data_IF_857892174397
#
_entry.id   IF_857892174397
#
_cell.length_a   1.000
_cell.length_b   1.000
_cell.length_c   1.000
_cell.angle_alpha   90.00
_cell.angle_beta   90.00
_cell.angle_gamma   90.00
#
_symmetry.space_group_name_H-M   'P 1'
#
loop_
_entity.id
_entity.type
_entity.pdbx_description
1 polymer ?
#
# COMPACT_ATOMS: atom_id res chain seq x y z
N UNK A 1 12.06 1.68 22.90
CA UNK A 1 11.03 2.60 23.00
C UNK A 1 9.70 1.86 21.85
N UNK A 2 8.42 2.74 22.25
CA UNK A 2 6.96 1.76 21.47
C UNK A 2 6.97 2.43 20.43
N UNK A 3 6.43 1.59 19.46
CA UNK A 3 5.50 2.28 18.34
C UNK A 3 4.19 2.96 18.57
N UNK A 4 4.45 3.99 17.92
CA UNK A 4 3.37 5.86 18.41
C UNK A 4 1.87 5.29 17.62
N UNK A 5 1.17 6.28 18.19
CA UNK A 5 -0.29 5.70 16.84
C UNK A 5 -0.06 6.85 16.28
N UNK A 6 -0.94 6.35 15.16
CA UNK A 6 -0.90 6.98 13.50
C UNK A 6 -1.50 8.73 13.63
N UNK A 7 -2.26 8.73 14.66
CA UNK A 7 -2.65 9.96 15.29
C UNK A 7 -1.99 10.77 15.23
N UNK A 8 -0.81 10.49 15.99
CA UNK A 8 0.49 11.28 16.53
C UNK A 8 1.49 10.96 15.31
N UNK A 9 1.44 10.59 14.74
CA UNK A 9 2.14 10.27 13.92
C UNK A 9 2.13 11.63 12.66
N UNK A 10 0.90 11.63 12.65
CA UNK A 10 -0.21 13.15 11.61
C UNK A 10 0.28 13.85 12.15
N UNK A 11 0.27 14.30 13.65
CA UNK A 11 0.66 15.66 14.47
C UNK A 11 2.02 15.68 14.24
N UNK A 12 2.97 14.86 14.21
CA UNK A 12 4.22 14.67 14.23
C UNK A 12 4.65 15.33 12.98
N UNK A 13 4.01 14.74 11.75
CA UNK A 13 4.45 15.33 10.30
C UNK A 13 3.61 16.81 10.12
N UNK A 14 2.65 17.29 10.95
CA UNK A 14 2.03 18.47 10.35
C UNK A 14 3.24 19.48 10.97
N UNK A 15 3.66 19.07 12.22
CA UNK A 15 4.90 19.66 13.08
C UNK A 15 6.10 19.99 11.98
N UNK A 16 6.17 18.98 10.68
CA UNK A 16 7.11 18.71 10.35
C UNK A 16 8.44 17.64 10.81
N UNK A 17 8.27 17.35 11.67
CA UNK A 17 9.01 16.13 12.65
C UNK A 17 9.67 14.96 10.98
N UNK A 18 10.56 14.09 11.66
CA UNK A 18 11.25 13.44 10.89
C UNK A 18 10.14 11.54 11.77
N UNK A 19 10.00 10.59 11.32
CA UNK A 19 9.54 9.54 11.85
C UNK A 19 10.07 8.15 10.94
N UNK A 20 9.93 7.15 11.59
CA UNK A 20 10.62 5.83 11.28
C UNK A 20 9.40 5.19 10.58
N UNK A 21 9.27 4.76 9.56
CA UNK A 21 7.88 3.57 8.96
C UNK A 21 8.59 2.49 8.55
N UNK A 22 7.83 1.33 9.31
CA UNK A 22 8.64 0.37 9.09
C UNK A 22 7.93 -0.94 8.40
N UNK A 23 7.62 -1.32 7.19
CA UNK A 23 6.77 -2.41 6.58
C UNK A 23 6.94 -3.87 7.47
N UNK A 24 5.86 -4.74 6.94
CA UNK A 24 5.79 -6.15 7.55
C UNK A 24 6.78 -6.79 7.21
N UNK A 25 7.25 -7.94 8.21
CA UNK A 25 8.71 -8.17 8.70
C UNK A 25 8.85 -9.43 7.31
N UNK A 26 7.36 -9.75 6.33
CA UNK A 26 7.39 -10.71 5.22
C UNK A 26 7.39 -10.21 3.79
N UNK A 27 7.41 -8.96 3.68
CA UNK A 27 7.20 -7.80 2.89
C UNK A 27 9.31 -7.26 2.55
N UNK A 28 9.41 -6.30 2.97
CA UNK A 28 10.56 -5.61 2.45
C UNK A 28 11.94 -5.97 4.22
N UNK A 29 11.07 -5.60 4.98
CA UNK A 29 11.19 -5.82 6.67
C UNK A 29 12.30 -4.57 6.99
N UNK A 30 11.94 -3.62 6.04
CA UNK A 30 12.68 -2.46 6.45
C UNK A 30 12.17 -1.31 6.69
N UNK A 31 12.96 -0.42 7.28
CA UNK A 31 12.44 1.04 7.91
C UNK A 31 13.12 2.05 7.05
N UNK A 32 12.26 3.08 6.77
CA UNK A 32 12.53 4.17 6.01
C UNK A 32 12.08 5.72 6.90
N UNK A 33 13.19 6.53 7.01
CA UNK A 33 12.96 7.96 7.20
C UNK A 33 12.09 8.54 6.78
N UNK A 34 11.51 9.23 7.17
CA UNK A 34 10.30 9.94 6.62
C UNK A 34 9.85 11.46 6.68
N UNK A 35 9.67 11.91 6.21
CA UNK A 35 9.12 13.29 6.15
C UNK A 35 8.80 14.55 5.01
N UNK A 36 7.58 14.84 5.34
CA UNK A 36 7.08 16.11 4.54
C UNK A 36 8.07 16.94 3.81
N UNK A 37 7.48 16.99 2.06
CA UNK A 37 8.80 17.59 1.38
C UNK A 37 8.53 18.92 1.86
N UNK A 38 7.90 19.60 1.97
CA UNK A 38 7.19 21.35 2.03
C UNK A 38 7.96 21.33 3.45
N UNK A 39 8.04 20.54 5.05
CA UNK A 39 9.36 20.92 5.34
C UNK A 39 10.78 20.00 5.08
N UNK A 40 11.31 19.97 4.27
CA UNK A 40 13.08 19.70 3.75
C UNK A 40 13.35 20.84 4.34
N UNK A 41 14.44 20.70 4.72
CA UNK A 41 15.77 21.26 5.28
C UNK A 41 17.01 20.85 4.85
N UNK A 42 18.31 21.66 4.72
CA UNK A 42 19.49 20.98 4.45
C UNK A 42 19.95 19.92 5.56
N UNK A 43 19.45 20.39 6.82
CA UNK A 43 19.87 19.41 8.30
C UNK A 43 19.02 18.32 7.56
N UNK A 44 17.85 18.21 7.65
CA UNK A 44 17.05 17.02 7.72
C UNK A 44 18.11 16.14 6.49
N UNK A 45 18.13 16.73 5.04
CA UNK A 45 18.69 15.69 3.91
C UNK A 45 19.78 15.56 4.43
N UNK A 46 21.33 16.14 5.04
CA UNK A 46 21.86 15.74 5.74
C UNK A 46 21.77 14.40 6.51
N UNK A 47 20.66 14.79 7.12
CA UNK A 47 20.90 13.78 8.90
C UNK A 47 20.54 12.34 7.48
N UNK A 48 19.40 12.19 6.74
CA UNK A 48 18.86 10.92 5.84
C UNK A 48 20.73 10.40 5.01
N UNK A 49 20.85 11.26 4.25
CA UNK A 49 22.48 10.79 3.68
C UNK A 49 23.32 9.99 4.67
N UNK A 50 23.22 10.59 5.67
CA UNK A 50 24.06 10.16 6.61
C UNK A 50 24.08 8.94 7.83
N UNK A 51 22.71 9.16 8.05
CA UNK A 51 22.31 8.64 9.27
C UNK A 51 21.81 7.49 9.03
N UNK A 52 20.77 8.01 7.90
CA UNK A 52 19.75 6.30 7.32
C UNK A 52 20.43 6.11 6.06
N UNK A 53 21.32 6.67 5.26
CA UNK A 53 22.32 6.35 4.52
C UNK A 53 21.72 5.28 2.83
N UNK A 54 20.49 5.00 2.65
CA UNK A 54 19.35 4.70 1.84
C UNK A 54 19.19 5.48 0.73
N UNK A 55 18.66 4.88 -0.15
CA UNK A 55 18.78 5.87 -1.61
C UNK A 55 17.42 7.13 -1.19
N UNK A 56 18.10 8.29 -0.95
CA UNK A 56 17.09 8.95 -1.11
C UNK A 56 16.15 9.37 -2.01
N UNK A 57 15.07 9.43 -1.94
CA UNK A 57 13.86 9.41 -2.72
C UNK A 57 12.44 10.31 -2.15
N UNK A 58 11.51 11.01 -3.12
CA UNK A 58 11.12 11.32 -3.12
C UNK A 58 9.38 11.01 -3.09
N UNK A 59 8.34 10.17 -2.32
CA UNK A 59 7.30 9.81 -2.34
C UNK A 59 6.17 10.81 -3.28
N UNK A 60 5.56 10.84 -4.20
CA UNK A 60 4.61 11.94 -4.74
C UNK A 60 3.37 10.83 -5.28
N UNK A 61 1.99 11.87 -4.61
CA UNK A 61 1.04 11.69 -5.60
C UNK A 61 0.62 11.62 -6.82
N UNK A 62 0.16 10.88 -7.64
CA UNK A 62 -0.47 10.59 -8.90
C UNK A 62 -0.45 12.22 -9.73
N UNK A 63 -1.18 13.11 -9.19
CA UNK A 63 -0.76 14.25 -9.74
C UNK A 63 0.14 15.34 -9.89
N UNK A 64 0.87 15.24 -8.53
CA UNK A 64 2.08 15.92 -8.47
C UNK A 64 3.14 15.88 -9.65
N UNK A 65 3.20 14.09 -9.74
CA UNK A 65 3.74 13.28 -10.76
C UNK A 65 3.51 13.77 -12.19
N UNK A 66 2.26 13.97 -12.38
CA UNK A 66 1.50 14.63 -13.61
C UNK A 66 1.86 16.02 -13.76
N UNK A 67 1.88 16.74 -12.26
CA UNK A 67 2.01 18.33 -12.89
C UNK A 67 3.78 18.61 -13.20
N UNK A 68 4.33 17.86 -13.04
CA UNK A 68 5.62 17.96 -12.98
C UNK A 68 6.11 17.14 -14.16
N UNK A 69 5.62 16.68 -15.22
CA UNK A 69 5.70 15.73 -16.30
C UNK A 69 6.82 14.74 -15.88
N UNK A 70 6.08 13.74 -15.27
CA UNK A 70 7.60 12.39 -14.41
C UNK A 70 6.83 11.43 -14.66
N UNK A 71 7.41 10.96 -16.17
CA UNK A 71 6.99 9.46 -16.68
C UNK A 71 8.06 8.68 -16.04
N UNK A 72 7.56 7.03 -16.10
CA UNK A 72 8.07 6.05 -15.13
C UNK A 72 9.20 5.79 -16.17
N UNK A 73 10.25 5.67 -15.34
CA UNK A 73 12.13 5.73 -15.47
C UNK A 73 12.13 4.19 -16.45
N UNK A 74 11.36 3.36 -16.48
CA UNK A 74 11.68 2.34 -17.51
C UNK A 74 10.19 1.63 -18.24
N UNK A 75 9.80 1.10 -19.35
CA UNK A 75 8.73 0.63 -19.89
C UNK A 75 7.82 -0.26 -19.06
N UNK A 76 8.85 -1.21 -18.99
CA UNK A 76 8.32 -2.46 -18.38
C UNK A 76 8.97 -2.42 -16.69
N UNK A 77 8.50 -2.13 -16.07
CA UNK A 77 8.80 -2.75 -14.48
C UNK A 77 8.86 -4.17 -13.92
N UNK A 78 10.11 -4.87 -14.06
CA UNK A 78 10.44 -5.98 -13.33
C UNK A 78 11.04 -5.95 -12.20
N UNK A 79 10.96 -5.19 -11.31
CA UNK A 79 10.83 -5.29 -9.79
C UNK A 79 10.23 -5.73 -8.88
N UNK A 80 10.78 -7.04 -8.12
CA UNK A 80 10.20 -7.67 -6.97
C UNK A 80 8.91 -7.24 -6.41
N UNK A 81 9.07 -6.09 -6.22
CA UNK A 81 8.01 -4.87 -5.79
C UNK A 81 7.28 -3.48 -6.55
N UNK A 82 7.37 -3.75 -8.02
CA UNK A 82 7.17 -3.01 -8.65
C UNK A 82 7.05 -1.62 -8.55
N UNK A 83 8.03 -1.19 -7.54
CA UNK A 83 8.49 0.02 -7.01
C UNK A 83 8.55 1.41 -8.16
N UNK A 84 7.67 2.53 -7.98
CA UNK A 84 7.05 3.08 -9.54
C UNK A 84 7.90 4.07 -9.79
N UNK A 85 9.50 3.80 -9.42
CA UNK A 85 10.37 4.85 -10.38
C UNK A 85 10.25 5.53 -11.29
N UNK A 86 10.09 7.38 -11.62
CA UNK A 86 10.21 8.15 -12.26
C UNK A 86 11.74 8.55 -12.80
N UNK A 87 12.24 8.92 -14.16
CA UNK A 87 13.06 9.30 -13.83
C UNK A 87 13.80 10.67 -12.97
N UNK A 88 14.57 10.78 -12.63
CA UNK A 88 15.65 11.41 -11.82
C UNK A 88 15.87 12.93 -12.20
N UNK A 89 15.63 13.96 -10.93
CA UNK A 89 15.58 15.37 -11.26
C UNK A 89 16.09 16.01 -10.28
N UNK A 90 16.81 16.94 -11.09
CA UNK A 90 16.97 18.60 -10.24
C UNK A 90 16.17 20.10 -9.83
N UNK A 91 16.81 20.46 -9.41
CA UNK A 91 16.25 22.00 -9.66
C UNK A 91 17.24 22.12 -10.62
N UNK A 92 16.65 23.49 -11.89
CA UNK A 92 17.17 23.94 -12.90
C UNK A 92 17.95 24.77 -12.43
N UNK A 93 18.14 25.20 -10.90
CA UNK A 93 19.24 26.05 -10.34
C UNK A 93 20.32 25.41 -9.64
N UNK A 94 19.97 24.48 -9.48
CA UNK A 94 21.46 23.42 -8.79
C UNK A 94 23.01 23.54 -10.04
N UNK A 95 23.87 23.66 -9.35
CA UNK A 95 25.10 23.34 -10.19
C UNK A 95 25.29 21.93 -10.64
N UNK A 96 25.26 20.98 -8.93
CA UNK A 96 25.77 19.97 -9.36
C UNK A 96 24.46 18.78 -8.90
N UNK A 97 23.64 19.43 -8.30
CA UNK A 97 22.43 18.74 -7.51
C UNK A 97 22.90 17.76 -6.52
N UNK A 98 24.19 17.25 -6.19
CA UNK A 98 24.34 16.53 -5.44
C UNK A 98 24.50 16.41 -4.05
N UNK A 99 24.65 17.92 -3.23
CA UNK A 99 24.87 18.41 -1.95
C UNK A 99 23.27 18.63 -1.66
N UNK A 100 23.65 18.15 -0.21
CA UNK A 100 22.30 17.83 0.89
C UNK A 100 21.52 19.50 0.43
N UNK A 101 22.25 20.50 0.32
CA UNK A 101 21.16 22.05 -0.12
C UNK A 101 20.68 22.14 -1.71
N UNK A 102 21.63 21.54 -2.41
CA UNK A 102 20.87 21.86 -3.38
C UNK A 102 20.09 20.17 -4.36
N UNK A 103 19.60 18.88 -3.19
CA UNK A 103 19.23 17.97 -3.12
C UNK A 103 17.89 18.82 -2.19
N UNK A 104 17.63 19.04 -0.95
CA UNK A 104 16.64 19.98 -0.39
C UNK A 104 16.05 21.15 -1.04
N UNK A 105 16.68 21.84 -2.05
CA UNK A 105 16.71 23.01 -2.88
C UNK A 105 15.49 21.76 -4.15
N UNK A 106 15.78 20.81 -4.66
CA UNK A 106 14.92 20.07 -5.44
C UNK A 106 13.93 19.88 -5.00
N UNK A 107 13.63 19.31 -3.89
CA UNK A 107 12.98 18.55 -2.75
C UNK A 107 11.79 19.29 -2.58
N UNK A 108 12.05 20.87 -2.41
CA UNK A 108 10.95 21.41 -2.08
C UNK A 108 10.31 22.43 -3.14
N UNK A 109 10.42 21.80 -4.78
CA UNK A 109 9.41 22.19 -6.08
C UNK A 109 8.44 20.71 -5.85
N UNK A 110 8.55 20.64 -5.33
CA UNK A 110 7.60 19.17 -5.53
C UNK A 110 6.14 19.67 -4.29
N UNK A 111 6.45 20.53 -3.18
CA UNK A 111 5.64 21.03 -2.65
C UNK A 111 4.93 22.82 -2.94
N UNK A 112 5.52 23.29 -3.87
CA UNK A 112 5.59 24.58 -4.07
C UNK A 112 4.05 24.47 -5.52
N UNK A 113 3.14 25.22 -5.06
CA UNK A 113 2.16 25.33 -5.62
C UNK A 113 2.39 26.02 -6.82
N UNK A 114 3.17 27.18 -6.38
CA UNK A 114 4.05 27.81 -8.09
C UNK A 114 4.74 27.22 -9.10
N UNK A 115 5.38 26.18 -8.36
CA UNK A 115 5.90 25.29 -9.19
C UNK A 115 5.51 24.40 -10.60
N UNK A 116 6.71 24.49 -11.58
CA UNK A 116 5.69 23.63 -13.08
C UNK A 116 6.89 22.68 -13.65
N UNK A 117 6.91 22.01 -14.27
CA UNK A 117 7.55 20.96 -14.98
C UNK A 117 9.13 21.32 -15.43
N UNK A 118 8.86 22.78 -15.89
CA UNK A 118 10.26 23.74 -16.26
C UNK A 118 11.34 23.61 -14.93
N UNK A 119 10.90 23.67 -13.75
CA UNK A 119 11.50 24.39 -12.78
C UNK A 119 12.43 22.82 -12.51
N UNK A 120 12.22 21.70 -12.94
CA UNK A 120 13.21 20.82 -13.09
C UNK A 120 14.20 20.43 -14.00
N UNK A 121 15.40 20.02 -13.88
CA UNK A 121 16.09 19.32 -15.38
C UNK A 121 15.98 17.72 -15.22
N UNK A 122 16.43 17.07 -16.30
CA UNK A 122 16.22 15.79 -16.25
C UNK A 122 17.70 15.57 -16.92
N UNK A 123 18.60 14.09 -17.00
CA UNK A 123 17.99 13.41 -15.12
C UNK A 123 18.69 14.05 -14.27
N UNK A 124 18.74 13.74 -12.99
CA UNK A 124 19.30 14.67 -11.51
C UNK A 124 19.61 13.72 -10.71
N UNK A 125 19.29 13.92 -9.59
CA UNK A 125 19.99 13.40 -8.27
C UNK A 125 18.93 13.24 -7.00
N UNK A 126 17.66 13.42 -7.25
CA UNK A 126 16.31 13.01 -6.23
C UNK A 126 15.78 12.04 -7.75
N UNK A 127 15.39 11.04 -6.56
CA UNK A 127 14.28 10.02 -7.09
C UNK A 127 13.10 10.07 -7.08
N UNK A 128 12.36 10.46 -7.85
CA UNK A 128 10.76 10.14 -7.28
C UNK A 128 10.12 9.19 -7.39
N UNK A 129 8.90 9.06 -6.74
CA UNK A 129 8.32 7.35 -6.69
C UNK A 129 6.63 7.84 -6.85
N UNK A 130 6.28 7.00 -7.76
CA UNK A 130 4.95 7.61 -7.50
C UNK A 130 3.65 6.13 -6.91
N UNK A 131 3.61 7.10 -5.73
CA UNK A 131 1.84 6.21 -5.23
C UNK A 131 1.09 5.63 -5.91
N UNK A 132 0.13 4.87 -5.33
CA UNK A 132 -0.78 4.33 -6.26
C UNK A 132 -1.92 5.31 -5.61
N UNK A 133 -3.32 5.17 -6.22
CA UNK A 133 -4.19 6.09 -6.02
C UNK A 133 -4.97 5.65 -4.50
N UNK A 134 -4.58 4.15 -4.41
CA UNK A 134 -5.47 3.64 -3.06
C UNK A 134 -4.42 3.86 -1.74
N UNK A 135 -3.47 4.31 -2.32
CA UNK A 135 -2.46 4.13 -1.06
C UNK A 135 -2.20 2.81 -0.04
N UNK A 136 -1.69 2.68 0.79
CA UNK A 136 -1.72 1.90 1.77
C UNK A 136 -2.54 0.64 1.10
N UNK A 137 -3.80 0.87 1.30
CA UNK A 137 -5.16 -0.27 0.60
C UNK A 137 -5.16 -0.82 -0.26
N UNK A 138 -4.04 0.04 -1.24
CA UNK A 138 -3.94 -0.86 -2.71
C UNK A 138 -2.40 -1.75 -2.73
N UNK A 139 -1.39 -0.70 -2.46
CA UNK A 139 -0.26 -1.27 -1.99
C UNK A 139 0.77 -0.74 -0.83
N UNK A 140 0.82 -1.67 -0.20
CA UNK A 140 1.32 -1.90 1.27
C UNK A 140 2.84 -1.62 1.25
N UNK A 141 3.14 -0.09 1.05
CA UNK A 141 4.74 -0.20 0.14
C UNK A 141 4.93 1.13 1.29
N UNK A 142 6.23 1.57 1.63
CA UNK A 142 6.69 2.70 2.37
C UNK A 142 6.44 4.29 1.44
N UNK A 143 6.19 4.12 -0.25
CA UNK A 143 5.89 5.25 -1.05
C UNK A 143 4.36 5.55 -1.07
N UNK A 144 3.50 4.46 -0.99
CA UNK A 144 2.24 4.82 -0.36
C UNK A 144 1.65 5.17 1.10
N UNK A 145 2.67 4.39 1.69
CA UNK A 145 2.19 4.94 3.77
C UNK A 145 2.74 6.73 3.43
N UNK A 146 3.67 6.56 3.19
CA UNK A 146 4.23 8.32 3.24
C UNK A 146 3.41 9.14 2.70
N UNK A 147 2.65 9.14 1.73
CA UNK A 147 1.86 9.95 0.84
C UNK A 147 0.90 10.21 1.14
N UNK A 148 0.36 8.55 1.93
CA UNK A 148 -1.41 8.58 3.33
C UNK A 148 -1.12 9.25 3.92
N UNK A 149 0.28 9.48 5.10
CA UNK A 149 0.25 10.36 6.13
C UNK A 149 0.27 11.64 5.87
N UNK A 150 1.04 12.22 4.51
CA UNK A 150 0.68 13.32 3.67
C UNK A 150 -0.42 13.72 3.96
N UNK A 151 -1.40 13.17 3.32
CA UNK A 151 -3.20 13.97 2.82
C UNK A 151 -3.64 13.51 4.53
N UNK A 152 -3.29 12.36 5.32
CA UNK A 152 -4.36 12.39 6.45
C UNK A 152 -3.33 13.83 7.20
N UNK A 153 -2.64 14.20 7.23
CA UNK A 153 -1.77 15.08 7.95
C UNK A 153 -2.60 16.60 6.58
N UNK A 154 -3.03 17.27 6.04
CA UNK A 154 -3.44 17.89 5.19
C UNK A 154 -2.38 18.91 4.53
N UNK A 155 -1.45 17.88 4.40
CA UNK A 155 -0.06 18.62 3.90
C UNK A 155 0.27 18.02 2.26
N UNK A 156 0.56 18.60 1.64
CA UNK A 156 1.16 17.79 0.04
C UNK A 156 1.54 16.75 0.05
N UNK A 157 1.00 16.11 -0.78
CA UNK A 157 1.17 15.03 -1.59
C UNK A 157 2.97 14.68 -1.70
N UNK A 158 3.54 14.97 -1.03
CA UNK A 158 5.31 15.13 -1.53
C UNK A 158 5.83 14.30 0.13
N UNK A 159 6.73 13.77 -0.09
CA UNK A 159 7.22 13.12 1.21
C UNK A 159 8.78 12.24 0.51
N UNK A 160 9.65 13.33 1.14
CA UNK A 160 10.92 12.32 1.14
C UNK A 160 11.06 11.03 2.07
N UNK A 161 11.39 10.21 1.60
CA UNK A 161 11.65 8.95 1.88
C UNK A 161 13.43 8.61 1.50
N UNK A 162 13.90 8.12 2.76
CA UNK A 162 15.27 6.92 2.53
C UNK A 162 15.47 5.92 3.64
N UNK A 163 16.02 4.76 3.16
CA UNK A 163 16.20 3.30 3.92
C UNK A 163 17.17 3.62 4.99
N UNK A 164 17.12 2.89 5.98
CA UNK A 164 17.96 2.98 6.98
C UNK A 164 19.01 1.83 6.83
N UNK A 165 20.15 2.15 6.71
CA UNK A 165 20.96 1.14 6.15
C UNK A 165 22.27 1.22 7.60
N UNK A 166 22.68 0.29 8.66
CA UNK A 166 23.70 0.10 9.17
C UNK A 166 24.86 0.37 8.65
N UNK A 167 25.57 0.50 9.85
CA UNK A 167 27.16 0.81 9.57
C UNK A 167 28.43 -0.04 8.98
N UNK A 168 27.48 -1.45 9.25
CA UNK A 168 28.09 -2.86 8.07
C UNK A 168 27.75 -2.96 6.44
N UNK A 169 26.63 -1.79 6.21
CA UNK A 169 26.34 -1.96 5.33
C UNK A 169 24.79 -3.22 4.91
N UNK A 170 24.64 -3.97 5.76
CA UNK A 170 23.30 -4.45 5.92
C UNK A 170 22.02 -3.87 6.07
N UNK A 171 21.11 -3.97 5.89
CA UNK A 171 19.44 -3.44 5.84
C UNK A 171 19.45 -3.02 7.73
N UNK A 172 18.79 -2.30 8.39
CA UNK A 172 18.31 -1.60 9.62
C UNK A 172 17.11 -3.07 9.77
N UNK A 173 17.12 -3.63 10.33
CA UNK A 173 15.75 -4.59 10.90
C UNK A 173 14.78 -4.27 11.95
N UNK A 174 14.24 -4.40 12.60
CA UNK A 174 13.26 -3.87 13.46
C UNK A 174 13.90 -3.49 14.72
N UNK A 175 14.78 -4.57 15.70
CA UNK A 175 15.86 -4.10 16.86
C UNK A 175 16.68 -3.13 16.47
N UNK A 176 17.07 -2.73 15.30
CA UNK A 176 18.53 -2.05 15.05
C UNK A 176 17.73 -0.73 15.16
N UNK A 177 16.10 -0.69 14.00
CA UNK A 177 15.33 0.62 14.09
C UNK A 177 15.03 1.00 15.63
N UNK A 178 14.78 -0.32 16.55
CA UNK A 178 14.31 0.50 17.57
C UNK A 178 15.78 1.58 17.98
N UNK A 179 16.61 0.83 18.52
CA UNK A 179 18.10 1.74 18.64
C UNK A 179 18.11 2.75 17.52
N UNK A 180 17.83 2.66 16.82
CA UNK A 180 18.01 3.86 15.78
C UNK A 180 16.98 4.96 16.41
N UNK A 181 15.94 4.98 16.26
CA UNK A 181 15.07 5.84 17.02
C UNK A 181 15.38 6.45 18.12
N UNK A 182 15.55 5.19 19.36
CA UNK A 182 16.45 6.17 20.47
C UNK A 182 17.17 6.92 20.60
N UNK A 183 18.59 6.76 19.99
CA UNK A 183 19.51 7.53 19.14
C UNK A 183 19.43 9.03 19.27
N UNK A 184 18.63 8.79 18.28
CA UNK A 184 17.96 10.60 17.31
C UNK A 184 16.48 10.83 18.14
N UNK A 185 16.20 10.14 18.84
CA UNK A 185 14.91 10.59 19.32
C UNK A 185 13.81 10.49 18.21
N UNK A 186 13.70 9.86 17.50
CA UNK A 186 12.51 9.61 16.58
C UNK A 186 11.78 8.87 16.84
N UNK A 187 10.29 9.41 16.38
CA UNK A 187 8.92 8.53 16.50
C UNK A 187 8.72 7.70 15.52
N UNK A 188 8.52 5.96 15.57
CA UNK A 188 7.83 5.22 14.56
C UNK A 188 6.95 4.35 15.20
N UNK A 189 6.47 4.10 13.04
CA UNK A 189 5.40 3.55 13.27
C UNK A 189 5.19 2.58 12.02
N UNK A 190 4.15 1.54 12.16
CA UNK A 190 3.83 0.52 11.10
C UNK A 190 3.36 0.81 10.19
N UNK A 191 3.66 0.33 8.81
CA UNK A 191 2.54 0.34 7.61
C UNK A 191 1.26 -0.73 7.81
N UNK A 192 1.21 -1.60 8.92
CA UNK A 192 -0.03 -2.11 9.39
C UNK A 192 -0.54 -1.20 10.51
N UNK A 193 -0.71 -0.36 11.09
CA UNK A 193 -1.18 0.46 11.99
C UNK A 193 -1.65 1.80 11.27
N UNK A 194 -1.08 2.01 9.87
CA UNK A 194 -1.56 3.14 9.13
C UNK A 194 -2.95 2.26 8.32
N UNK A 195 -2.68 1.11 7.50
CA UNK A 195 -4.42 0.65 6.95
C UNK A 195 -4.79 0.72 7.91
N UNK A 196 -4.73 0.19 9.56
CA UNK A 196 -5.91 -0.25 10.23
C UNK A 196 -6.41 1.48 10.56
N UNK A 197 -5.69 2.06 11.05
CA UNK A 197 -6.63 3.68 11.04
C UNK A 197 -7.08 3.96 9.24
N UNK A 198 -6.77 3.87 8.52
CA UNK A 198 -7.49 4.19 7.56
C UNK A 198 -8.30 3.13 7.01
N UNK A 199 -8.77 2.05 7.40
CA UNK A 199 -9.93 1.09 7.46
C UNK A 199 -10.98 1.77 8.48
N UNK A 200 -11.02 2.24 9.37
CA UNK A 200 -11.52 2.76 10.36
C UNK A 200 -12.15 3.69 9.82
N UNK A 201 -11.74 4.45 9.29
CA UNK A 201 -11.91 5.83 8.83
C UNK A 201 -12.73 6.38 7.36
N UNK A 202 -12.23 4.97 6.73
CA UNK A 202 -12.41 4.77 4.72
C UNK A 202 -12.99 3.87 4.84
N UNK A 203 -13.56 3.82 3.53
CA UNK A 203 -14.03 2.79 2.56
C UNK A 203 -13.63 3.24 1.20
N UNK A 204 -12.90 2.30 0.43
CA UNK A 204 -12.34 2.08 -1.15
C UNK A 204 -13.56 1.56 -2.07
N UNK A 205 -14.78 0.84 -1.23
CA UNK A 205 -15.41 0.51 -1.76
C UNK A 205 -17.29 1.30 -1.68
N UNK A 206 -18.29 0.79 -2.47
CA UNK A 206 -19.26 0.96 -2.70
C UNK A 206 -20.13 0.00 -2.98
N UNK A 207 -21.49 -0.66 -2.54
CA UNK A 207 -22.01 -1.61 -2.74
C UNK A 207 -22.95 -0.72 -4.21
N UNK A 208 -23.16 -1.53 -4.87
CA UNK A 208 -23.76 -0.95 -6.29
C UNK A 208 -24.99 -1.44 -6.25
N UNK A 209 -25.16 -3.06 -5.95
CA UNK A 209 -26.71 -3.93 -6.40
C UNK A 209 -26.35 -5.00 -5.55
N UNK A 210 -27.86 -5.02 -4.85
CA UNK A 210 -27.69 -6.68 -3.88
C UNK A 210 -28.74 -7.07 -4.20
N UNK A 211 -28.90 -8.38 -4.49
CA UNK A 211 -30.40 -9.10 -5.32
C UNK A 211 -30.07 -10.58 -4.74
N UNK A 212 -31.15 -11.63 -4.79
CA UNK A 212 -31.21 -13.01 -4.94
C UNK A 212 -31.04 -13.41 -6.35
N UNK A 213 -30.53 -14.42 -6.23
CA UNK A 213 -29.47 -15.05 -7.46
C UNK A 213 -29.05 -16.30 -7.11
N UNK A 214 -28.88 -17.06 -7.97
CA UNK A 214 -28.33 -18.82 -8.23
C UNK A 214 -26.84 -18.66 -8.84
N UNK A 215 -25.77 -19.10 -7.88
CA UNK A 215 -24.34 -19.82 -8.28
C UNK A 215 -24.10 -20.89 -8.27
N UNK A 216 -23.99 -21.57 -9.74
CA UNK A 216 -23.33 -22.73 -10.16
C UNK A 216 -24.92 -23.92 -9.29
N UNK A 217 -26.31 -23.28 -9.77
CA UNK A 217 -27.08 -23.41 -9.26
C UNK A 217 -27.74 -23.94 -7.75
N UNK A 218 -27.18 -23.05 -6.97
CA UNK A 218 -27.16 -23.24 -5.83
C UNK A 218 -27.56 -21.71 -5.43
N UNK A 219 -29.04 -21.21 -4.40
CA UNK A 219 -29.38 -20.16 -4.22
C UNK A 219 -28.18 -19.26 -3.39
N UNK A 220 -28.33 -18.47 -3.82
CA UNK A 220 -27.50 -16.90 -2.68
C UNK A 220 -27.43 -15.74 -3.06
N UNK A 221 -27.15 -14.87 -2.39
CA UNK A 221 -27.51 -12.94 -2.48
C UNK A 221 -26.20 -12.94 -2.96
N UNK A 222 -26.62 -12.11 -4.51
CA UNK A 222 -25.51 -11.39 -5.01
C UNK A 222 -25.45 -9.83 -4.55
N UNK A 223 -24.14 -9.61 -4.37
CA UNK A 223 -23.83 -8.18 -4.19
C UNK A 223 -22.93 -8.02 -5.49
N UNK A 224 -22.89 -6.77 -5.56
CA UNK A 224 -21.82 -5.93 -6.75
C UNK A 224 -21.35 -4.79 -6.14
N UNK A 225 -20.20 -4.96 -5.85
CA UNK A 225 -19.29 -3.71 -5.15
C UNK A 225 -18.52 -2.94 -6.27
N UNK A 226 -18.22 -1.58 -5.97
CA UNK A 226 -17.85 -0.71 -7.60
C UNK A 226 -16.05 -0.42 -6.53
N UNK A 227 -15.16 -0.31 -6.48
CA UNK A 227 -13.72 -0.06 -6.01
C UNK A 227 -13.45 1.38 -6.58
N UNK A 228 -12.45 2.21 -5.65
CA UNK A 228 -11.86 3.47 -6.15
C UNK A 228 -11.45 3.77 -7.75
N UNK A 229 -11.11 2.22 -8.49
CA UNK A 229 -10.90 2.37 -9.59
C UNK A 229 -12.26 2.30 -10.65
N UNK A 230 -13.29 2.21 -10.14
CA UNK A 230 -14.52 1.57 -11.32
C UNK A 230 -14.78 0.26 -11.03
N UNK A 231 -13.87 -0.60 -10.79
CA UNK A 231 -13.62 -2.08 -11.34
C UNK A 231 -14.78 -2.84 -9.98
N UNK A 232 -15.61 -3.80 -10.68
CA UNK A 232 -16.72 -4.62 -10.23
C UNK A 232 -16.27 -5.75 -9.52
N UNK A 233 -16.82 -5.66 -8.34
CA UNK A 233 -16.11 -7.28 -8.02
C UNK A 233 -17.30 -7.72 -7.31
N UNK A 234 -17.99 -9.19 -7.37
CA UNK A 234 -18.79 -9.45 -7.03
C UNK A 234 -18.87 -10.64 -5.43
N UNK A 235 -19.64 -10.46 -4.61
CA UNK A 235 -19.86 -11.48 -3.69
C UNK A 235 -21.25 -12.33 -3.84
N UNK A 236 -21.11 -13.24 -3.11
CA UNK A 236 -22.46 -14.30 -3.44
C UNK A 236 -21.99 -14.88 -1.91
N UNK A 237 -23.28 -14.54 -0.99
CA UNK A 237 -23.30 -15.11 0.41
C UNK A 237 -24.84 -16.72 0.15
N UNK A 238 -23.94 -17.26 0.95
CA UNK A 238 -25.06 -18.59 0.57
C UNK A 238 -26.09 -18.37 1.50
N UNK A 239 -25.79 -17.69 3.13
CA UNK A 239 -26.02 -17.65 4.05
C UNK A 239 -26.21 -16.87 4.27
N UNK A 240 -27.29 -15.71 5.97
CA UNK A 240 -26.61 -14.36 6.44
C UNK A 240 -25.65 -15.02 6.90
N UNK A 241 -24.47 -13.64 6.41
CA UNK A 241 -23.24 -13.61 6.64
C UNK A 241 -23.14 -13.19 8.17
N UNK A 242 -21.90 -14.25 9.24
CA UNK A 242 -21.78 -14.59 10.73
C UNK A 242 -20.25 -13.59 10.63
N UNK A 243 -20.13 -13.19 12.04
CA UNK A 243 -19.02 -12.83 12.42
C UNK A 243 -17.49 -14.13 11.83
N UNK A 244 -17.84 -15.18 11.90
CA UNK A 244 -17.08 -16.28 11.67
C UNK A 244 -17.58 -16.97 10.39
N UNK A 245 -16.73 -17.37 9.78
CA UNK A 245 -17.30 -17.41 7.93
C UNK A 245 -16.83 -18.14 7.28
N UNK A 246 -16.72 -19.14 6.14
CA UNK A 246 -16.19 -20.10 5.43
C UNK A 246 -15.85 -18.79 4.36
N UNK A 247 -14.75 -18.38 3.64
CA UNK A 247 -14.86 -17.77 2.95
C UNK A 247 -13.85 -17.98 1.54
N UNK A 248 -14.19 -17.85 0.36
CA UNK A 248 -13.22 -17.87 -0.53
C UNK A 248 -12.90 -16.79 -1.57
N UNK A 249 -11.54 -16.22 -1.95
CA UNK A 249 -11.62 -15.46 -2.89
C UNK A 249 -11.29 -15.87 -4.56
N UNK A 250 -11.76 -15.82 -5.28
CA UNK A 250 -11.85 -16.68 -6.65
C UNK A 250 -11.36 -15.04 -7.74
N UNK A 251 -10.19 -15.45 -8.31
CA UNK A 251 -9.73 -14.51 -9.29
C UNK A 251 -9.69 -14.89 -10.49
N UNK A 252 -10.70 -14.33 -11.26
CA UNK A 252 -11.03 -14.57 -12.50
C UNK A 252 -10.02 -14.74 -13.39
N UNK A 253 -9.84 -15.84 -14.39
CA UNK A 253 -8.78 -16.38 -15.33
C UNK A 253 -9.36 -16.46 -16.49
N UNK A 254 -8.91 -17.27 -17.59
CA UNK A 254 -9.02 -17.38 -18.91
C UNK A 254 -10.48 -18.90 -18.87
N UNK A 255 -11.61 -18.50 -19.12
CA UNK A 255 -12.45 -19.35 -19.34
C UNK A 255 -12.38 -21.00 -20.34
N UNK A 256 -10.96 -20.65 -20.94
CA UNK A 256 -10.14 -21.89 -21.75
C UNK A 256 -9.50 -22.33 -20.75
N UNK A 257 -8.84 -22.21 -20.00
CA UNK A 257 -7.80 -22.35 -18.82
C UNK A 257 -9.22 -22.94 -17.48
N UNK A 258 -10.32 -22.67 -17.64
CA UNK A 258 -11.07 -22.90 -16.63
C UNK A 258 -11.79 -24.16 -16.92
N UNK A 259 -12.08 -24.39 -17.63
CA UNK A 259 -12.70 -25.62 -18.58
C UNK A 259 -12.03 -26.55 -18.78
N UNK A 260 -10.67 -26.48 -19.17
CA UNK A 260 -9.81 -27.42 -19.63
C UNK A 260 -8.99 -28.15 -18.77
N UNK A 261 -8.84 -27.67 -17.65
CA UNK A 261 -8.58 -27.81 -15.87
C UNK A 261 -8.95 -28.34 -15.44
N UNK A 262 -8.58 -29.00 -14.46
CA UNK A 262 -9.42 -29.42 -12.75
C UNK A 262 -9.74 -28.01 -12.12
N UNK A 263 -9.69 -27.23 -12.30
CA UNK A 263 -10.45 -25.83 -11.56
C UNK A 263 -11.43 -25.62 -11.83
N UNK A 264 -12.21 -26.04 -12.68
CA UNK A 264 -13.72 -25.57 -13.03
C UNK A 264 -14.65 -27.07 -11.75
N UNK A 265 -13.88 -28.31 -11.66
CA UNK A 265 -14.31 -28.94 -10.32
C UNK A 265 -14.34 -28.48 -9.16
N UNK A 266 -13.14 -28.26 -9.16
CA UNK A 266 -12.21 -27.61 -7.85
C UNK A 266 -13.22 -26.47 -7.01
N UNK A 267 -13.37 -25.43 -8.51
CA UNK A 267 -14.71 -24.40 -7.96
C UNK A 267 -15.75 -24.88 -7.69
N UNK A 268 -16.40 -25.76 -8.06
CA UNK A 268 -17.69 -26.27 -7.82
C UNK A 268 -17.61 -26.52 -6.75
N UNK A 269 -17.15 -27.61 -6.06
CA UNK A 269 -16.79 -28.27 -4.88
C UNK A 269 -16.77 -27.52 -3.85
N UNK A 270 -15.93 -26.37 -3.97
CA UNK A 270 -15.99 -25.22 -3.05
C UNK A 270 -17.28 -24.54 -2.80
N UNK A 271 -17.92 -24.27 -4.22
CA UNK A 271 -19.33 -23.74 -4.33
C UNK A 271 -20.22 -24.52 -3.61
N UNK A 272 -20.26 -25.73 -3.63
CA UNK A 272 -20.65 -26.75 -2.82
C UNK A 272 -20.41 -26.47 -1.65
N UNK A 273 -19.56 -26.53 -0.99
CA UNK A 273 -19.28 -26.70 0.56
C UNK A 273 -19.55 -25.01 0.98
N UNK A 274 -19.51 -24.00 0.01
CA UNK A 274 -20.13 -22.80 1.05
C UNK A 274 -21.38 -22.90 0.86
N UNK A 275 -22.22 -23.62 -0.01
CA UNK A 275 -23.45 -23.60 -0.08
C UNK A 275 -24.28 -24.68 1.27
N UNK A 276 -23.36 -25.28 1.42
CA UNK A 276 -23.72 -26.58 2.15
C UNK A 276 -23.59 -25.89 3.75
N UNK A 277 -22.38 -25.51 3.55
CA UNK A 277 -21.95 -24.99 5.62
C UNK A 277 -22.09 -23.52 5.72
N UNK A 278 -22.48 -22.30 4.64
CA UNK A 278 -22.64 -21.42 5.49
C UNK A 278 -20.92 -20.85 4.38
N UNK A 279 -21.57 -19.35 3.66
CA UNK A 279 -19.87 -18.79 3.43
C UNK A 279 -20.03 -17.67 2.41
N UNK A 280 -19.37 -17.15 2.43
CA UNK A 280 -18.76 -16.29 1.24
C UNK A 280 -17.90 -16.36 0.07
N UNK A 281 -18.29 -16.58 -1.38
CA UNK A 281 -17.28 -16.40 -2.17
C UNK A 281 -17.55 -15.08 -2.86
N UNK A 282 -15.88 -14.45 -3.27
CA UNK A 282 -15.83 -13.35 -3.77
C UNK A 282 -15.10 -13.15 -5.02
N UNK A 283 -15.48 -13.14 -6.13
CA UNK A 283 -14.75 -12.89 -7.62
C UNK A 283 -14.31 -11.36 -7.46
N UNK A 284 -12.69 -11.74 -7.22
CA UNK A 284 -12.32 -10.36 -7.77
C UNK A 284 -11.60 -10.45 -8.93
N UNK A 285 -11.86 -9.36 -9.95
CA UNK A 285 -12.02 -8.51 -10.96
C UNK A 285 -10.67 -8.16 -11.42
N UNK A 286 -9.72 -8.94 -12.25
CA UNK A 286 -8.38 -8.12 -12.30
C UNK A 286 -7.77 -9.07 -12.86
N UNK A 287 -6.11 -8.95 -13.19
CA UNK A 287 -5.31 -9.56 -14.06
C UNK A 287 -4.55 -10.39 -12.90
N UNK A 288 -4.39 -11.55 -13.26
CA UNK A 288 -3.35 -12.70 -12.90
C UNK A 288 -1.97 -12.02 -12.79
N UNK A 289 -1.95 -11.30 -12.00
CA UNK A 289 -0.08 -11.02 -11.76
C UNK A 289 -0.10 -11.26 -9.72
N UNK A 290 1.25 -11.41 -9.57
CA UNK A 290 1.30 -11.63 -7.89
C UNK A 290 0.83 -10.34 -7.10
N UNK A 291 1.40 -9.08 -7.81
CA UNK A 291 1.22 -7.80 -7.25
C UNK A 291 -1.08 -7.51 -6.84
N UNK A 292 -1.04 -7.80 -8.37
CA UNK A 292 -2.62 -7.61 -8.72
C UNK A 292 -3.63 -8.60 -7.41
N UNK A 293 -3.00 -9.91 -7.22
CA UNK A 293 -3.47 -10.42 -5.85
C UNK A 293 -3.90 -9.99 -4.29
N UNK A 294 -2.27 -8.89 -3.93
CA UNK A 294 -2.15 -8.43 -2.69
C UNK A 294 -3.10 -7.35 -3.09
N UNK A 295 -3.26 -6.53 -4.15
CA UNK A 295 -4.43 -5.43 -4.27
C UNK A 295 -5.69 -6.13 -4.21
N UNK A 296 -5.95 -7.57 -4.79
CA UNK A 296 -7.76 -7.95 -4.59
C UNK A 296 -7.76 -8.38 -2.83
N UNK A 297 -6.64 -8.71 -2.18
CA UNK A 297 -6.79 -8.60 -0.50
C UNK A 297 -7.37 -7.70 0.12
N UNK A 298 -6.93 -6.21 -0.40
CA UNK A 298 -6.88 -5.13 0.54
C UNK A 298 -8.86 -4.86 0.26
N UNK A 299 -9.12 -4.81 -1.21
CA UNK A 299 -10.78 -4.56 -1.79
C UNK A 299 -11.57 -6.11 -0.85
N UNK A 300 -10.87 -7.01 -0.68
CA UNK A 300 -11.18 -8.42 -0.54
C UNK A 300 -12.09 -7.86 1.01
N UNK A 301 -10.79 -7.53 1.59
CA UNK A 301 -10.83 -7.60 2.81
C UNK A 301 -12.37 -6.76 3.74
N UNK A 302 -12.07 -5.48 2.71
CA UNK A 302 -12.97 -4.41 2.80
C UNK A 302 -15.02 -4.71 2.75
N UNK A 303 -14.46 -5.78 1.94
CA UNK A 303 -16.23 -6.45 1.41
C UNK A 303 -16.52 -7.33 2.67
N UNK A 304 -15.71 -8.30 3.32
CA UNK A 304 -15.71 -8.71 3.97
C UNK A 304 -16.02 -7.60 5.53
N UNK A 305 -15.44 -6.28 5.69
CA UNK A 305 -15.75 -5.98 6.82
C UNK A 305 -17.32 -5.40 6.50
N UNK A 306 -17.51 -5.17 5.50
CA UNK A 306 -18.81 -4.77 4.98
C UNK A 306 -19.94 -5.66 5.65
N UNK A 307 -19.22 -6.53 5.57
CA UNK A 307 -20.34 -8.13 5.90
C UNK A 307 -20.30 -8.14 7.51
N UNK A 308 -19.25 -7.71 8.14
CA UNK A 308 -19.43 -7.48 9.46
C UNK A 308 -18.27 -9.07 10.23
N UNK A 309 -17.90 -9.47 8.97
CA UNK A 309 -16.83 -10.80 9.44
C UNK A 309 -15.81 -10.15 9.98
N UNK A 310 -15.12 -10.94 11.31
CA UNK A 310 -14.39 -10.98 12.02
C UNK A 310 -13.42 -11.93 12.15
N UNK A 311 -13.86 -13.06 11.84
CA UNK A 311 -13.08 -14.49 11.73
C UNK A 311 -13.16 -15.07 10.43
N UNK A 312 -12.14 -15.15 9.87
CA UNK A 312 -12.20 -15.93 7.99
C UNK A 312 -11.96 -17.30 8.39
N UNK A 313 -12.49 -18.44 8.03
CA UNK A 313 -12.10 -19.38 6.96
C UNK A 313 -11.41 -19.86 5.80
N UNK A 314 -10.47 -19.65 5.76
CA UNK A 314 -10.22 -19.46 4.29
C UNK A 314 -10.23 -20.74 3.50
N UNK A 315 -10.98 -20.80 2.37
CA UNK A 315 -10.44 -21.82 1.37
C UNK A 315 -9.64 -22.08 0.08
N UNK A 316 -8.20 -21.72 0.48
CA UNK A 316 -7.21 -21.81 0.20
C UNK A 316 -6.23 -23.11 0.40
N UNK A 317 -5.44 -23.21 -1.21
CA UNK A 317 -4.53 -24.42 -0.66
C UNK A 317 -3.12 -23.58 -0.51
N UNK A 318 -3.03 -22.61 -0.90
CA UNK A 318 -1.55 -21.70 -0.30
C UNK A 318 -2.44 -20.59 0.64
N UNK A 319 -1.53 -21.29 1.84
CA UNK A 319 -2.25 -20.17 3.32
C UNK A 319 -1.10 -19.37 3.75
N UNK A 320 -0.13 -19.64 3.86
CA UNK A 320 1.07 -19.30 4.32
C UNK A 320 2.05 -17.81 4.56
N UNK A 321 1.85 -17.20 3.19
CA UNK A 321 2.10 -15.28 2.80
C UNK A 321 1.14 -14.17 2.71
N UNK A 322 0.35 -14.80 1.38
CA UNK A 322 -0.62 -13.96 0.93
C UNK A 322 -1.59 -12.87 1.92
N UNK A 323 -1.79 -13.87 2.64
CA UNK A 323 -2.73 -13.28 3.96
C UNK A 323 -2.52 -13.06 4.66
N UNK A 324 -1.05 -12.91 5.47
CA UNK A 324 -1.09 -11.89 6.54
C UNK A 324 -1.15 -11.05 6.39
N UNK A 325 -1.34 -10.52 5.30
CA UNK A 325 -1.53 -8.98 5.04
C UNK A 325 -2.81 -8.72 5.80
N UNK A 326 -3.62 -9.25 5.17
CA UNK A 326 -5.31 -9.31 6.09
C UNK A 326 -5.65 -9.15 7.51
N UNK A 327 -4.60 -9.69 8.24
CA UNK A 327 -3.83 -9.19 9.72
C UNK A 327 -3.98 -7.67 9.81
N UNK A 328 -3.87 -6.82 9.00
CA UNK A 328 -4.18 -5.56 9.41
C UNK A 328 -5.10 -5.12 8.98
N UNK A 329 -6.02 -5.45 8.12
CA UNK A 329 -7.20 -5.12 8.13
C UNK A 329 -8.63 -5.83 9.17
N UNK A 330 -7.98 -6.15 10.52
CA UNK A 330 -8.47 -5.98 11.68
C UNK A 330 -9.51 -7.71 11.42
N UNK A 331 -8.95 -8.81 10.49
CA UNK A 331 -9.67 -9.95 10.05
C UNK A 331 -8.63 -10.81 10.40
N UNK A 332 -9.31 -11.80 11.22
CA UNK A 332 -8.56 -13.14 12.18
C UNK A 332 -8.66 -14.24 11.48
N UNK A 333 -7.41 -14.70 11.00
CA UNK A 333 -7.38 -15.67 10.06
C UNK A 333 -7.08 -17.08 10.58
N UNK A 334 -8.07 -17.52 10.52
CA UNK A 334 -8.16 -19.02 11.52
C UNK A 334 -7.36 -20.22 11.27
N UNK A 335 -7.51 -20.24 10.04
CA UNK A 335 -6.58 -21.86 9.58
C UNK A 335 -7.42 -22.07 7.93
N UNK A 336 -6.39 -22.17 6.94
CA UNK A 336 -6.87 -23.56 6.00
C UNK A 336 -6.66 -25.20 7.07
#
# INVERSE_FOLDING_TARGET
MKFISIEQAIKDLKEGKMLVMVDAEDRENEGDIIFPAQFSTKEKINFAIKEARGVLCVALDENLAKKFELPLMVPKNTSSHETAFTITVDAKKATTGVSAYERDMTIKIFADDTACANDFVRPGHINPLIAKKGGVLERTGHTEGSVDLCHLAGLKGACVICEIVKDNGDMARREDLLEFCEKFKLNMITVSDLIEYRLKNESLITLKEQQASFLAGFKAQKFIFEDHNQVQHIAFCFNQPRKSENIKFHISGSDFELLTSNKFSQLLEQIQFLSQNGGIIIFMQGEKSNAAQFKNYGIGAQILRFFKVEEVHLMSQNCDKDFIALKGFGLDIKTC
#
